data_IF_384035172022
#
_entry.id   IF_384035172022
#
_cell.length_a   1.000
_cell.length_b   1.000
_cell.length_c   1.000
_cell.angle_alpha   90.00
_cell.angle_beta   90.00
_cell.angle_gamma   90.00
#
_symmetry.space_group_name_H-M   'P 1'
#
loop_
_entity.id
_entity.type
_entity.pdbx_description
1 polymer ?
#
# COMPACT_ATOMS: atom_id res chain seq x y z
N UNK A 1 32.77 3.39 17.14
CA UNK A 1 32.29 3.57 16.44
C UNK A 1 32.68 3.65 16.15
N UNK A 2 32.52 3.59 16.71
CA UNK A 2 32.40 4.49 15.70
C UNK A 2 31.98 5.00 15.11
N UNK A 3 32.41 4.64 15.47
CA UNK A 3 32.19 5.55 14.50
C UNK A 3 32.18 5.72 14.34
N UNK A 4 32.46 5.71 14.69
CA UNK A 4 32.27 6.33 13.75
C UNK A 4 32.21 6.02 13.54
N UNK A 5 32.01 6.44 13.83
CA UNK A 5 31.96 7.05 13.06
C UNK A 5 31.49 6.93 12.48
N UNK A 6 31.87 7.06 11.91
CA UNK A 6 31.31 8.19 11.52
C UNK A 6 31.65 8.45 11.03
N UNK A 7 31.70 8.05 11.24
CA UNK A 7 30.97 9.00 9.95
C UNK A 7 31.09 8.81 9.92
N UNK A 8 29.97 9.18 8.63
CA UNK A 8 29.52 8.93 8.58
C UNK A 8 28.31 8.97 8.05
N UNK A 9 28.78 9.24 7.70
CA UNK A 9 27.66 9.35 7.38
C UNK A 9 27.53 8.99 6.86
N UNK A 10 27.37 9.15 6.87
CA UNK A 10 26.65 9.39 6.01
C UNK A 10 25.49 9.10 5.82
N UNK A 11 25.88 10.00 5.52
CA UNK A 11 24.61 10.00 5.21
C UNK A 11 24.35 8.50 5.13
N UNK A 12 23.53 7.64 6.14
CA UNK A 12 23.49 6.26 5.35
C UNK A 12 21.80 6.38 4.94
N UNK A 13 21.17 7.22 5.40
CA UNK A 13 19.40 7.33 5.26
C UNK A 13 19.15 8.66 4.58
N UNK A 14 19.47 8.12 3.36
CA UNK A 14 18.97 9.54 2.49
C UNK A 14 17.73 9.56 2.65
N UNK A 15 16.52 10.61 2.08
CA UNK A 15 15.08 11.37 1.69
C UNK A 15 14.53 9.76 1.09
N UNK A 16 15.23 9.44 -0.13
CA UNK A 16 14.94 8.00 -0.70
C UNK A 16 14.50 7.08 -0.03
N UNK A 17 15.58 6.61 1.12
CA UNK A 17 15.57 5.53 1.53
C UNK A 17 14.73 5.42 2.80
N UNK A 18 14.42 6.43 3.74
CA UNK A 18 13.56 6.63 4.49
C UNK A 18 12.18 6.74 3.71
N UNK A 19 12.25 7.52 2.68
CA UNK A 19 10.59 7.36 2.17
C UNK A 19 10.14 6.05 1.87
N UNK A 20 10.88 4.93 1.05
CA UNK A 20 10.75 3.47 0.93
C UNK A 20 10.44 3.00 1.86
N UNK A 21 11.32 2.97 3.17
CA UNK A 21 11.02 2.29 4.28
C UNK A 21 9.71 2.29 4.85
N UNK A 22 9.24 4.11 4.86
CA UNK A 22 7.68 4.28 4.85
C UNK A 22 6.79 3.67 4.80
N UNK A 23 7.10 3.72 3.70
CA UNK A 23 5.59 3.34 2.49
C UNK A 23 6.10 1.84 2.49
N UNK A 24 6.76 1.09 2.48
CA UNK A 24 6.69 -0.33 2.58
C UNK A 24 5.94 -1.03 3.48
N UNK A 25 6.51 -0.39 4.80
CA UNK A 25 5.54 -0.53 6.49
C UNK A 25 4.34 -0.64 6.37
N UNK A 26 3.82 1.53 5.52
CA UNK A 26 2.21 1.72 5.67
C UNK A 26 1.48 0.56 4.85
N UNK A 27 2.27 0.46 3.64
CA UNK A 27 1.79 -0.74 2.96
C UNK A 27 1.46 -2.10 3.22
N UNK A 28 2.46 -3.11 3.90
CA UNK A 28 2.27 -4.33 4.46
C UNK A 28 1.08 -4.20 5.95
N UNK A 29 1.29 -2.73 6.82
CA UNK A 29 -0.12 -2.69 7.25
C UNK A 29 -1.01 -2.92 7.04
N UNK A 30 -1.19 -1.61 5.59
CA UNK A 30 -3.13 -1.85 5.18
C UNK A 30 -3.50 -3.45 4.79
N UNK A 31 -1.98 -4.42 4.11
CA UNK A 31 -2.57 -5.15 3.12
C UNK A 31 -2.65 -6.50 4.52
N UNK A 32 -2.57 -6.34 5.44
CA UNK A 32 -2.04 -6.97 6.66
C UNK A 32 -3.34 -6.72 7.70
N UNK A 33 -3.96 -5.84 7.96
CA UNK A 33 -4.98 -5.32 9.04
C UNK A 33 -5.90 -6.25 8.82
N UNK A 34 -6.96 -6.47 10.30
CA UNK A 34 -7.75 -6.73 10.44
C UNK A 34 -8.87 -6.55 10.62
N UNK A 35 -9.68 -6.41 9.14
CA UNK A 35 -11.25 -5.71 9.04
C UNK A 35 -12.27 -6.36 9.63
N UNK A 36 -13.09 -5.67 10.61
CA UNK A 36 -14.21 -6.48 11.12
C UNK A 36 -15.74 -5.76 10.92
N UNK A 37 -16.64 -6.99 10.75
CA UNK A 37 -18.20 -6.15 10.45
C UNK A 37 -18.09 -5.16 11.42
N UNK A 38 -18.77 -3.74 11.42
CA UNK A 38 -19.18 -3.09 12.07
C UNK A 38 -20.93 -3.31 12.40
N UNK A 39 -21.49 -3.83 11.64
CA UNK A 39 -23.04 -4.24 12.01
C UNK A 39 -23.27 -4.82 10.81
N UNK A 40 -24.75 -5.61 10.78
CA UNK A 40 -24.88 -6.45 10.23
C UNK A 40 -26.76 -6.22 9.81
N UNK A 41 -26.98 -6.15 8.91
CA UNK A 41 -28.59 -5.42 8.43
C UNK A 41 -29.38 -6.75 7.82
N UNK A 42 -30.18 -7.57 8.96
CA UNK A 42 -31.00 -8.54 9.03
C UNK A 42 -30.56 -9.94 8.08
N UNK A 43 -29.43 -10.24 8.34
CA UNK A 43 -28.62 -11.12 7.32
C UNK A 43 -28.48 -11.14 5.64
N UNK A 44 -28.61 -9.66 5.80
CA UNK A 44 -28.87 -8.87 3.81
C UNK A 44 -27.39 -8.73 3.62
N UNK A 45 -26.62 -8.20 4.51
CA UNK A 45 -25.17 -8.32 4.41
C UNK A 45 -24.21 -7.29 5.86
N UNK A 46 -23.15 -7.40 5.96
CA UNK A 46 -22.36 -6.95 6.66
C UNK A 46 -21.43 -5.86 6.16
N UNK A 47 -21.35 -4.81 6.74
CA UNK A 47 -20.55 -3.52 6.68
C UNK A 47 -19.15 -3.78 7.66
N UNK A 48 -18.14 -3.58 6.94
CA UNK A 48 -16.83 -3.65 7.47
C UNK A 48 -15.93 -2.24 7.67
N UNK A 49 -15.31 -2.39 8.44
CA UNK A 49 -14.72 -1.14 9.31
C UNK A 49 -14.09 -0.29 7.77
N UNK A 50 -13.51 -1.10 7.48
CA UNK A 50 -12.39 -0.88 5.83
C UNK A 50 -12.59 -1.72 4.89
N UNK A 51 -12.72 -0.39 3.62
CA UNK A 51 -12.96 -0.74 2.23
C UNK A 51 -12.00 -1.99 2.07
N UNK A 52 -11.80 -2.83 1.27
CA UNK A 52 -11.54 -4.10 1.11
C UNK A 52 -10.03 -3.48 0.00
N UNK A 53 -10.52 -3.14 -0.82
CA UNK A 53 -9.49 -2.26 -1.39
C UNK A 53 -9.68 -0.66 -2.11
N UNK A 54 -8.57 0.14 -2.02
CA UNK A 54 -8.29 1.12 -2.08
C UNK A 54 -7.22 1.97 -3.12
N UNK A 55 -7.11 2.98 -3.95
CA UNK A 55 -5.93 2.76 -4.54
C UNK A 55 -4.34 2.59 -4.08
N UNK A 56 -4.43 2.68 -2.50
CA UNK A 56 -3.24 2.59 -1.74
C UNK A 56 -2.71 0.89 -1.72
N UNK A 57 -4.20 0.19 -2.23
CA UNK A 57 -3.58 -1.17 -2.31
C UNK A 57 -3.07 -1.65 -3.36
N UNK A 58 -3.04 -1.04 -4.63
CA UNK A 58 -1.98 -0.94 -5.71
C UNK A 58 -1.11 -1.84 -5.49
N UNK A 59 -0.21 -1.99 -6.69
CA UNK A 59 1.63 -2.45 -6.51
C UNK A 59 2.03 -1.28 -6.42
N UNK A 60 2.96 -1.10 -5.74
CA UNK A 60 3.77 -0.10 -5.13
C UNK A 60 4.74 0.43 -6.46
N UNK A 61 4.90 -0.21 -7.38
CA UNK A 61 5.66 0.05 -8.45
C UNK A 61 4.58 0.48 -9.53
N UNK A 62 3.43 0.32 -9.43
CA UNK A 62 2.85 1.28 -10.09
C UNK A 62 2.58 2.71 -9.69
N UNK A 63 2.84 2.89 -8.41
CA UNK A 63 3.01 4.69 -8.28
C UNK A 63 3.66 5.18 -8.27
N UNK A 64 5.24 4.30 -8.22
CA UNK A 64 6.26 5.16 -7.33
C UNK A 64 6.97 4.45 -8.30
N UNK A 65 8.18 5.39 -8.87
CA UNK A 65 9.11 4.59 -9.41
C UNK A 65 10.46 4.22 -8.18
N UNK A 66 11.20 3.03 -8.38
CA UNK A 66 11.90 2.77 -7.54
C UNK A 66 13.76 3.23 -7.47
N UNK A 67 13.91 4.08 -8.28
CA UNK A 67 15.12 4.21 -9.44
C UNK A 67 15.47 5.57 -8.53
N UNK A 68 16.28 5.28 -7.62
CA UNK A 68 16.53 6.61 -7.10
C UNK A 68 17.21 7.61 -8.01
N UNK A 69 17.84 6.92 -9.17
CA UNK A 69 18.46 8.17 -10.04
C UNK A 69 17.52 9.19 -10.70
N UNK A 70 15.90 8.27 -10.55
CA UNK A 70 15.24 9.09 -11.67
C UNK A 70 14.05 9.65 -10.71
N UNK A 71 14.19 9.45 -9.58
CA UNK A 71 13.28 9.69 -8.40
C UNK A 71 13.91 9.88 -6.95
N UNK A 72 14.80 10.97 -6.78
CA UNK A 72 15.48 10.75 -5.23
C UNK A 72 14.72 11.29 -4.01
N UNK A 73 13.53 11.94 -4.57
CA UNK A 73 13.05 12.33 -3.51
C UNK A 73 11.49 10.62 -3.39
N UNK A 74 11.58 10.50 -4.25
CA UNK A 74 10.38 9.34 -4.10
C UNK A 74 9.13 10.00 -3.81
N UNK A 75 8.67 10.51 -4.88
CA UNK A 75 7.61 11.03 -5.21
C UNK A 75 6.95 10.20 -5.47
N UNK A 76 5.14 9.92 -5.54
CA UNK A 76 4.38 9.27 -6.17
C UNK A 76 3.81 9.86 -7.74
N UNK A 77 4.00 9.04 -8.61
CA UNK A 77 3.80 9.99 -9.36
C UNK A 77 1.84 9.69 -10.13
N UNK A 78 1.57 10.36 -11.02
CA UNK A 78 0.12 10.66 -11.28
C UNK A 78 0.03 9.20 -11.81
N UNK A 79 -1.21 9.05 -12.13
CA UNK A 79 -2.06 7.97 -12.70
C UNK A 79 -3.08 6.83 -11.91
N UNK A 80 -2.64 7.03 -10.69
CA UNK A 80 -3.69 6.09 -9.97
C UNK A 80 -4.60 6.86 -9.17
N UNK A 81 -5.92 6.78 -9.57
CA UNK A 81 -6.83 8.01 -8.55
C UNK A 81 -7.63 7.04 -7.83
N UNK A 82 -8.11 5.71 -8.26
CA UNK A 82 -8.90 5.30 -7.06
C UNK A 82 -9.39 3.89 -8.34
N UNK A 83 -9.67 3.22 -7.48
CA UNK A 83 -10.29 1.59 -7.44
C UNK A 83 -11.89 1.63 -7.50
N UNK A 84 -12.49 0.95 -8.39
CA UNK A 84 -13.77 1.19 -8.86
C UNK A 84 -14.49 -0.21 -9.10
N UNK A 85 -15.51 -0.14 -8.98
CA UNK A 85 -16.25 -1.94 -8.92
C UNK A 85 -15.51 -3.09 -9.70
N UNK A 86 -15.71 -3.91 -8.21
CA UNK A 86 -15.20 -5.21 -8.97
C UNK A 86 -16.03 -6.28 -9.50
N UNK A 87 -15.91 -7.18 -9.97
CA UNK A 87 -16.18 -8.36 -10.24
C UNK A 87 -15.70 -9.26 -9.16
N UNK A 88 -16.87 -10.12 -9.02
CA UNK A 88 -16.47 -10.90 -7.41
C UNK A 88 -16.78 -12.31 -7.61
N UNK A 89 -15.98 -13.00 -7.30
CA UNK A 89 -16.38 -14.50 -7.27
C UNK A 89 -15.88 -15.46 -6.32
N UNK A 90 -16.59 -16.09 -6.10
CA UNK A 90 -16.16 -16.93 -5.20
C UNK A 90 -15.34 -18.67 -5.62
N UNK A 91 -14.62 -19.02 -5.33
CA UNK A 91 -13.63 -20.07 -6.03
C UNK A 91 -12.47 -20.77 -4.98
N UNK A 92 -12.65 -22.00 -4.95
CA UNK A 92 -11.87 -22.73 -3.78
C UNK A 92 -12.11 -21.86 -2.48
N UNK A 93 -12.85 -21.48 -1.92
CA UNK A 93 -12.95 -21.18 -0.67
C UNK A 93 -12.99 -19.75 -0.58
N UNK A 94 -12.32 -18.64 -1.28
CA UNK A 94 -11.85 -17.69 -1.44
C UNK A 94 -12.71 -16.76 -1.97
N UNK A 95 -12.52 -15.39 -1.85
CA UNK A 95 -13.17 -14.06 -3.12
C UNK A 95 -12.26 -13.92 -3.83
N UNK A 96 -12.53 -14.15 -4.91
CA UNK A 96 -11.84 -13.26 -6.12
C UNK A 96 -12.15 -12.32 -6.60
N UNK A 97 -11.21 -10.89 -6.75
CA UNK A 97 -11.69 -9.49 -6.67
C UNK A 97 -11.12 -9.26 -7.70
N UNK A 98 -11.91 -8.65 -9.32
CA UNK A 98 -10.92 -7.78 -10.36
C UNK A 98 -11.80 -6.65 -10.41
N UNK A 99 -11.21 -5.46 -9.97
CA UNK A 99 -11.58 -4.37 -9.77
C UNK A 99 -11.18 -3.53 -11.05
N UNK A 100 -11.37 -2.76 -11.46
CA UNK A 100 -10.95 -1.31 -12.20
C UNK A 100 -10.30 -0.47 -11.28
N UNK A 101 -8.80 -0.30 -11.89
CA UNK A 101 -7.94 0.80 -11.33
C UNK A 101 -7.88 2.21 -12.32
N UNK A 102 -8.00 3.13 -12.10
CA UNK A 102 -7.90 4.33 -13.03
C UNK A 102 -7.14 5.36 -12.00
#
# INVERSE_FOLDING_TARGET
>A
MDSLTFATPFNMNSVFSQRVDSLRQSFDELITRSNTPLFSTNGIYNRYEHPVLTAAHTPLNWRFDFDETKNPFFMERFGINAVFNSGAIKFNGKYILVPRVE
#
